data_IF_021075625990
#
_entry.id   IF_021075625990
#
_cell.length_a   1.000
_cell.length_b   1.000
_cell.length_c   1.000
_cell.angle_alpha   90.00
_cell.angle_beta   90.00
_cell.angle_gamma   90.00
#
_symmetry.space_group_name_H-M   'P 1'
#
loop_
_entity.id
_entity.type
_entity.pdbx_description
1 polymer ?
#
# COMPACT_ATOMS: atom_id res chain seq x y z
N UNK A 1 11.27 -4.23 0.35
CA UNK A 1 9.94 -5.02 -0.21
C UNK A 1 8.61 -4.16 0.35
N UNK A 2 7.24 -4.30 -0.76
CA UNK A 2 6.26 -3.81 -0.44
C UNK A 2 5.53 -4.51 0.90
N UNK A 3 4.74 -3.69 2.09
CA UNK A 3 4.49 -4.23 3.14
C UNK A 3 2.99 -4.86 2.82
N UNK A 4 2.44 -4.93 1.63
CA UNK A 4 0.84 -5.79 1.50
C UNK A 4 0.94 -6.61 0.46
N UNK A 5 2.02 -7.03 -0.20
CA UNK A 5 2.40 -8.08 -0.75
C UNK A 5 3.89 -9.03 -0.39
N UNK A 6 4.62 -8.13 0.46
CA UNK A 6 5.40 -9.21 1.05
C UNK A 6 6.82 -9.45 -0.11
N UNK A 7 6.05 -8.91 -1.35
CA UNK A 7 7.73 -9.10 -2.61
C UNK A 7 8.52 -7.93 -2.46
N UNK A 8 9.70 -8.79 -2.76
CA UNK A 8 10.90 -7.04 -2.82
C UNK A 8 10.87 -6.94 -4.06
N UNK A 9 10.63 -7.97 -4.92
CA UNK A 9 10.84 -7.56 -6.61
C UNK A 9 8.98 -8.23 -7.17
N UNK A 10 8.30 -7.15 -7.78
CA UNK A 10 7.42 -7.60 -8.46
C UNK A 10 7.84 -6.83 -9.55
N UNK A 11 6.72 -7.92 -10.58
CA UNK A 11 6.27 -7.35 -12.43
C UNK A 11 5.31 -5.92 -11.34
N UNK A 12 6.27 -4.38 -12.55
CA UNK A 12 5.21 -3.42 -12.31
C UNK A 12 3.90 -3.57 -13.13
N UNK A 13 4.07 -4.36 -14.00
CA UNK A 13 3.16 -4.45 -14.85
C UNK A 13 1.97 -4.98 -14.32
N UNK A 14 1.85 -6.07 -13.13
CA UNK A 14 1.26 -6.46 -12.27
C UNK A 14 0.99 -5.75 -11.14
N UNK A 15 1.95 -5.01 -10.38
CA UNK A 15 1.87 -4.89 -9.23
C UNK A 15 1.76 -2.96 -9.02
N UNK A 16 1.88 -2.89 -10.17
CA UNK A 16 2.52 -1.13 -10.33
C UNK A 16 3.61 -0.70 -9.97
N UNK A 17 4.08 0.80 -10.00
CA UNK A 17 5.09 1.42 -9.27
C UNK A 17 5.08 1.20 -7.94
N UNK A 18 6.24 0.93 -7.27
CA UNK A 18 6.60 0.89 -5.93
C UNK A 18 6.84 2.25 -5.17
N UNK A 19 5.66 2.64 -4.77
CA UNK A 19 5.97 3.84 -3.95
C UNK A 19 6.48 4.14 -2.15
N UNK A 20 7.45 4.28 -2.15
CA UNK A 20 7.75 4.82 -0.51
C UNK A 20 7.65 6.01 -0.44
N UNK A 21 7.01 6.59 1.38
CA UNK A 21 6.89 7.74 1.91
C UNK A 21 6.39 7.34 2.89
N UNK A 22 6.63 8.38 3.61
CA UNK A 22 6.10 8.77 5.44
C UNK A 22 6.52 6.91 6.22
N UNK A 23 7.47 5.81 5.60
CA UNK A 23 7.59 4.80 6.65
C UNK A 23 6.73 3.90 5.88
N UNK A 24 6.13 3.75 4.84
CA UNK A 24 5.45 3.20 4.14
C UNK A 24 6.51 3.20 2.85
N UNK A 25 6.09 1.66 2.06
CA UNK A 25 6.96 0.94 1.24
C UNK A 25 5.61 -0.04 0.46
N UNK A 26 5.05 0.41 -0.37
CA UNK A 26 3.56 -0.21 -1.00
C UNK A 26 3.47 -0.33 -2.61
N UNK A 27 3.63 -1.30 -3.86
CA UNK A 27 3.43 -1.04 -4.93
C UNK A 27 1.66 -0.30 -5.19
N UNK A 28 1.20 0.96 -5.94
CA UNK A 28 0.09 1.06 -6.65
C UNK A 28 -0.81 0.65 -6.37
N UNK A 29 -1.42 -0.54 -7.13
CA UNK A 29 -2.23 -1.77 -7.35
C UNK A 29 -2.13 -1.81 -6.20
N UNK A 30 -1.47 -2.56 -5.14
CA UNK A 30 -1.20 -3.04 -4.04
C UNK A 30 -2.24 -2.01 -3.10
N UNK A 31 -1.92 -1.00 -3.05
CA UNK A 31 -2.77 -0.17 -2.05
C UNK A 31 -4.90 -0.14 -2.83
N UNK A 32 -4.32 -0.28 -4.23
CA UNK A 32 -6.09 -0.07 -4.54
C UNK A 32 -6.34 -1.60 -4.22
N UNK A 33 -6.40 -2.64 -4.37
CA UNK A 33 -6.32 -3.74 -4.04
C UNK A 33 -6.59 -4.39 -2.74
N UNK A 34 -5.54 -3.39 -1.70
CA UNK A 34 -5.71 -3.97 -0.01
C UNK A 34 -7.12 -4.12 0.53
N UNK A 35 -8.12 -4.82 0.76
CA UNK A 35 -9.17 -5.22 1.28
C UNK A 35 -9.02 -3.87 3.10
N UNK A 36 -10.12 -3.57 2.81
CA UNK A 36 -10.36 -2.35 4.25
C UNK A 36 -9.42 -1.01 4.01
N UNK A 37 -8.42 -0.42 2.73
CA UNK A 37 -7.74 0.55 2.48
C UNK A 37 -8.91 1.58 1.56
N UNK A 38 -8.85 2.83 1.93
CA UNK A 38 -9.65 3.87 1.55
C UNK A 38 -9.10 5.34 1.15
N UNK A 39 -8.88 5.27 -0.05
CA UNK A 39 -8.31 6.35 0.13
C UNK A 39 -8.94 8.08 0.12
N UNK A 40 -8.07 8.89 0.52
CA UNK A 40 -8.96 10.02 1.03
C UNK A 40 -9.01 10.85 -0.54
N UNK A 41 -10.03 11.60 -0.86
CA UNK A 41 -10.38 12.56 -1.59
C UNK A 41 -9.17 13.35 -2.73
N UNK A 42 -7.98 13.32 -1.36
CA UNK A 42 -6.96 14.40 -1.93
C UNK A 42 -5.92 12.90 -2.07
N UNK A 43 -5.49 12.97 -2.90
CA UNK A 43 -4.45 11.90 -3.48
C UNK A 43 -3.10 12.67 -2.89
N UNK A 44 -2.80 14.04 -2.17
CA UNK A 44 -1.37 14.55 -1.72
C UNK A 44 -1.40 13.83 -0.56
N UNK A 45 -2.74 13.33 0.12
CA UNK A 45 -2.74 12.89 1.89
C UNK A 45 -1.94 11.57 1.78
N UNK A 46 -0.72 11.48 3.07
CA UNK A 46 -0.60 10.03 2.64
C UNK A 46 0.41 9.89 1.19
N UNK A 47 0.23 8.29 1.27
CA UNK A 47 0.62 7.77 -0.04
C UNK A 47 -0.44 7.42 -1.01
N UNK A 48 -0.64 8.46 -1.90
CA UNK A 48 -1.82 8.40 -2.84
C UNK A 48 -3.17 8.29 -2.61
N UNK A 49 -3.12 9.39 -1.63
CA UNK A 49 -4.58 9.48 -0.71
C UNK A 49 -5.00 8.52 0.57
N UNK A 50 -3.87 7.51 0.66
CA UNK A 50 -3.79 6.29 1.88
C UNK A 50 -2.99 6.87 2.50
N UNK A 51 -3.75 6.89 3.69
CA UNK A 51 -3.66 7.71 5.51
C UNK A 51 -1.97 6.12 5.78
N UNK A 52 -1.22 6.71 5.80
CA UNK A 52 -0.46 5.56 6.85
C UNK A 52 -0.33 4.57 7.87
N UNK A 53 -1.34 5.28 8.65
CA UNK A 53 -2.03 4.34 9.55
C UNK A 53 -2.52 3.40 9.45
N UNK A 54 -3.94 3.17 8.19
CA UNK A 54 -4.47 2.67 7.32
C UNK A 54 -3.56 1.23 6.47
N UNK A 55 -2.55 1.98 6.39
CA UNK A 55 -1.72 1.22 5.35
C UNK A 55 -1.23 -0.15 6.34
N UNK A 56 -0.58 0.60 7.62
CA UNK A 56 -0.26 -0.33 8.62
C UNK A 56 -1.25 -1.37 9.27
N UNK A 57 -2.62 -0.84 9.55
CA UNK A 57 -3.61 -1.74 10.02
C UNK A 57 -3.59 -2.33 8.66
N UNK A 58 -3.80 -2.22 7.29
CA UNK A 58 -3.89 -3.48 6.60
C UNK A 58 -2.89 -4.30 6.51
N UNK A 59 -1.58 -4.51 6.68
CA UNK A 59 -0.53 -4.86 6.62
C UNK A 59 -0.65 -5.53 7.56
N UNK A 60 -1.34 -5.30 9.00
CA UNK A 60 -1.65 -6.31 10.50
C UNK A 60 -2.38 -6.91 9.88
N UNK A 61 -3.41 -7.03 9.24
CA UNK A 61 -4.50 -7.73 8.97
C UNK A 61 -4.00 -9.10 7.87
N UNK A 62 -3.07 -8.38 7.25
CA UNK A 62 -2.74 -9.79 6.36
C UNK A 62 -1.97 -10.21 6.75
N UNK A 63 -1.14 -10.05 8.02
CA UNK A 63 -0.59 -10.78 8.70
C UNK A 63 -0.85 -11.91 9.61
N UNK A 64 -2.53 -11.79 9.76
CA UNK A 64 -3.03 -12.51 10.75
C UNK A 64 -4.07 -13.89 10.20
N UNK A 65 -3.79 -13.60 8.46
CA UNK A 65 -4.67 -15.07 7.89
C UNK A 65 -3.31 -15.80 7.40
#
# INVERSE_FOLDING_TARGET
ACMLCRRVEADSDICGEKLEKYGVCAHVFCLYFATLLYPQENDRVGLMGFLPRDIHLAVRRAAQK
#
